data_IF_434265650399
#
_entry.id   IF_434265650399
#
_cell.length_a   1.000
_cell.length_b   1.000
_cell.length_c   1.000
_cell.angle_alpha   90.00
_cell.angle_beta   90.00
_cell.angle_gamma   90.00
#
_symmetry.space_group_name_H-M   'P 1'
#
loop_
_entity.id
_entity.type
_entity.pdbx_description
1 polymer ?
#
# COMPACT_ATOMS: atom_id res chain seq x y z
N UNK A 1 -4.04 -25.48 3.06
CA UNK A 1 -3.29 -25.26 3.71
C UNK A 1 -3.09 -25.95 5.12
N UNK A 2 -2.13 -25.98 5.68
CA UNK A 2 -2.38 -26.09 7.41
C UNK A 2 -2.87 -24.66 8.27
N UNK A 3 -3.32 -24.87 9.30
CA UNK A 3 -3.77 -23.91 10.20
C UNK A 3 -2.47 -23.22 10.49
N UNK A 4 -1.49 -23.63 11.21
CA UNK A 4 -0.08 -23.41 11.30
C UNK A 4 0.26 -22.65 10.38
N UNK A 5 0.73 -22.82 8.58
CA UNK A 5 1.18 -22.10 8.24
C UNK A 5 0.04 -21.24 7.20
N UNK A 6 -0.91 -21.56 7.42
CA UNK A 6 -1.82 -20.10 7.27
C UNK A 6 -1.52 -18.71 8.22
N UNK A 7 -1.85 -19.25 9.52
CA UNK A 7 -1.50 -18.24 10.20
C UNK A 7 -0.01 -17.73 10.03
N UNK A 8 1.14 -17.92 9.54
CA UNK A 8 2.45 -17.81 9.57
C UNK A 8 2.23 -17.09 8.35
N UNK A 9 1.51 -17.04 7.15
CA UNK A 9 1.65 -16.69 6.16
C UNK A 9 0.68 -15.35 6.42
N UNK A 10 -0.17 -15.22 7.45
CA UNK A 10 -0.73 -14.12 7.70
C UNK A 10 0.02 -13.36 8.50
N UNK A 11 0.45 -13.61 9.07
CA UNK A 11 1.81 -12.47 9.84
C UNK A 11 2.18 -12.46 9.09
N UNK A 12 3.26 -12.91 7.78
CA UNK A 12 3.83 -12.51 7.52
C UNK A 12 3.32 -11.19 6.44
N UNK A 13 2.29 -11.42 5.68
CA UNK A 13 1.60 -10.81 4.88
C UNK A 13 1.54 -9.32 5.31
N UNK A 14 0.42 -9.26 6.50
CA UNK A 14 0.48 -8.41 7.56
C UNK A 14 1.68 -7.72 7.68
N UNK A 15 2.96 -8.15 8.32
CA UNK A 15 3.88 -7.39 8.49
C UNK A 15 4.74 -6.92 7.20
N UNK A 16 4.03 -7.25 5.87
CA UNK A 16 4.48 -6.77 5.05
C UNK A 16 4.13 -5.23 4.20
N UNK A 17 2.46 -5.65 4.51
CA UNK A 17 1.73 -4.86 4.52
C UNK A 17 2.18 -3.43 5.46
N UNK A 18 2.55 -3.40 6.63
CA UNK A 18 2.66 -2.75 7.68
C UNK A 18 3.82 -2.08 7.19
N UNK A 19 4.74 -2.62 7.15
CA UNK A 19 6.14 -2.21 6.88
C UNK A 19 5.66 -1.16 5.15
N UNK A 20 5.44 -1.42 4.57
CA UNK A 20 5.58 -1.18 3.20
C UNK A 20 4.29 0.31 3.06
N UNK A 21 3.59 0.30 4.34
CA UNK A 21 2.61 1.30 4.08
C UNK A 21 3.39 2.22 5.14
N UNK A 22 4.13 2.29 5.90
CA UNK A 22 5.09 3.13 6.91
C UNK A 22 6.12 3.49 6.04
N UNK A 23 6.93 2.83 5.44
CA UNK A 23 7.58 3.32 4.33
C UNK A 23 6.99 4.51 3.51
N UNK A 24 5.96 4.30 2.89
CA UNK A 24 5.45 5.03 1.61
C UNK A 24 4.83 6.14 2.11
N UNK A 25 4.16 6.30 4.03
CA UNK A 25 4.02 6.88 4.53
C UNK A 25 5.24 8.42 5.07
N UNK A 26 6.32 7.49 5.28
CA UNK A 26 7.29 8.54 5.65
C UNK A 26 8.01 9.01 4.33
N UNK A 27 8.10 8.24 3.15
CA UNK A 27 8.65 8.80 2.31
C UNK A 27 7.58 10.12 1.41
N UNK A 28 6.84 9.74 1.17
CA UNK A 28 5.53 10.95 0.68
C UNK A 28 5.46 12.11 1.75
N UNK A 29 5.74 11.72 2.73
CA UNK A 29 5.64 12.76 4.18
C UNK A 29 6.75 13.96 4.02
N UNK A 30 8.06 13.08 3.60
CA UNK A 30 9.20 13.77 3.47
C UNK A 30 9.73 14.09 2.48
N UNK A 31 9.19 13.70 1.21
CA UNK A 31 9.13 14.66 -0.28
C UNK A 31 8.31 15.73 0.00
N UNK A 32 7.15 15.95 0.35
CA UNK A 32 6.11 16.68 0.76
C UNK A 32 6.77 17.77 1.48
N UNK A 33 7.77 17.48 2.65
CA UNK A 33 8.01 18.43 3.15
C UNK A 33 9.68 19.54 2.50
N UNK A 34 9.77 18.73 1.80
CA UNK A 34 10.68 18.98 0.97
C UNK A 34 10.50 19.65 -0.54
N UNK A 35 9.19 19.61 -0.87
CA UNK A 35 8.33 20.20 -1.87
C UNK A 35 7.85 21.72 -1.37
N UNK A 36 7.03 22.11 0.23
CA UNK A 36 7.29 22.77 0.89
C UNK A 36 8.17 23.71 1.24
N UNK A 37 8.76 23.31 1.83
CA UNK A 37 10.31 24.07 2.46
C UNK A 37 11.47 24.12 1.63
N UNK A 38 11.80 23.06 0.75
CA UNK A 38 13.01 23.10 0.28
C UNK A 38 12.98 24.75 -0.90
N UNK A 39 14.47 25.20 -1.14
CA UNK A 39 14.51 26.23 -1.99
C UNK A 39 15.23 25.74 -3.27
N UNK A 40 15.08 24.79 -3.71
CA UNK A 40 16.05 24.70 -5.19
C UNK A 40 14.87 24.52 -6.41
N UNK A 41 14.79 25.70 -7.30
CA UNK A 41 14.28 25.66 -8.36
C UNK A 41 14.26 24.96 -9.59
N UNK A 42 15.97 24.82 -9.60
CA UNK A 42 16.28 23.60 -10.50
C UNK A 42 15.93 22.03 -10.06
N UNK A 43 15.76 21.86 -8.66
CA UNK A 43 14.95 20.57 -8.79
C UNK A 43 13.55 20.08 -9.05
N UNK A 44 12.60 21.22 -9.67
CA UNK A 44 11.39 20.88 -10.49
C UNK A 44 11.43 19.66 -11.41
N UNK A 45 12.24 19.16 -12.03
CA UNK A 45 12.55 17.32 -12.85
C UNK A 45 12.38 16.90 -11.80
N UNK A 46 13.71 16.66 -10.74
CA UNK A 46 13.89 15.49 -10.06
C UNK A 46 13.08 15.32 -8.93
N UNK A 47 11.96 16.30 -8.30
CA UNK A 47 10.96 16.58 -7.74
C UNK A 47 9.62 15.92 -8.04
N UNK A 48 9.59 16.05 -9.17
CA UNK A 48 8.85 15.24 -10.38
C UNK A 48 8.88 13.78 -10.50
N UNK A 49 10.14 13.56 -10.96
CA UNK A 49 10.49 11.84 -10.62
C UNK A 49 10.40 11.44 -9.54
N UNK A 50 10.35 12.25 -8.29
CA UNK A 50 10.39 11.77 -7.09
C UNK A 50 9.05 11.30 -6.53
N UNK A 51 8.47 12.51 -6.96
CA UNK A 51 6.82 12.49 -6.82
C UNK A 51 5.97 10.87 -7.29
N UNK A 52 6.41 10.60 -8.74
CA UNK A 52 6.15 9.75 -9.63
C UNK A 52 6.55 8.47 -8.97
N UNK A 53 8.03 8.01 -8.68
CA UNK A 53 8.31 7.25 -8.07
C UNK A 53 7.86 6.28 -6.80
N UNK A 54 7.80 7.74 -5.76
CA UNK A 54 6.77 7.45 -4.58
C UNK A 54 5.46 7.15 -4.48
N UNK A 55 5.02 7.75 -5.48
CA UNK A 55 3.23 7.14 -6.06
C UNK A 55 3.36 6.11 -6.45
N UNK A 56 3.89 5.18 -7.08
CA UNK A 56 4.47 4.33 -8.08
C UNK A 56 4.75 2.97 -6.91
N UNK A 57 5.46 3.75 -5.77
CA UNK A 57 6.20 2.57 -5.18
C UNK A 57 4.55 2.74 -4.22
N UNK A 58 3.46 3.82 -3.46
CA UNK A 58 2.74 3.26 -2.54
C UNK A 58 1.51 2.69 -3.40
N UNK A 59 1.92 2.27 -4.49
CA UNK A 59 0.29 1.49 -5.73
C UNK A 59 1.35 0.43 -5.56
N UNK A 60 2.43 -0.22 -5.82
CA UNK A 60 2.66 -1.73 -5.93
C UNK A 60 2.67 -2.16 -4.64
N UNK A 61 3.63 -1.49 -3.91
CA UNK A 61 3.27 -2.23 -2.49
C UNK A 61 2.31 -2.79 -1.50
N UNK A 62 1.37 -1.90 -2.04
CA UNK A 62 -0.12 -1.83 -1.32
C UNK A 62 -1.07 -3.48 -2.38
N UNK A 63 -0.72 -3.15 -3.63
CA UNK A 63 -1.14 -4.40 -4.28
C UNK A 63 -0.79 -5.25 -4.43
N UNK A 64 0.78 -5.60 -3.85
CA UNK A 64 1.44 -6.78 -3.56
C UNK A 64 0.81 -7.71 -2.61
N UNK A 65 0.65 -6.74 -1.25
CA UNK A 65 0.24 -7.40 0.27
C UNK A 65 -1.46 -7.17 -0.12
N UNK A 66 -2.52 -6.87 -0.59
CA UNK A 66 -3.69 -6.98 -1.35
C UNK A 66 -3.50 -8.53 -2.15
N UNK A 67 -2.11 -8.70 -2.69
CA UNK A 67 -2.95 -9.99 -3.37
C UNK A 67 -2.11 -11.00 -2.41
N UNK A 68 -1.68 -10.64 -1.35
CA UNK A 68 -0.98 -12.03 -0.33
C UNK A 68 -2.34 -12.23 0.12
N UNK A 69 -3.25 -10.80 0.71
CA UNK A 69 -4.07 -11.44 1.26
C UNK A 69 -5.23 -12.11 0.93
N UNK A 70 -5.61 -11.90 -0.40
CA UNK A 70 -6.37 -12.67 -1.68
C UNK A 70 -6.03 -14.18 -1.51
N UNK A 71 -4.79 -14.28 -1.70
CA UNK A 71 -4.15 -15.52 -1.76
C UNK A 71 -4.66 -16.55 -0.84
N UNK A 72 -4.40 -15.58 1.18
CA UNK A 72 -4.42 -16.23 1.94
C UNK A 72 -6.36 -16.85 1.78
N UNK A 73 -7.26 -15.75 1.82
CA UNK A 73 -8.23 -16.48 1.74
C UNK A 73 -8.56 -17.17 0.84
N UNK A 74 -8.37 -17.13 -0.38
CA UNK A 74 -8.67 -18.45 -1.12
C UNK A 74 -7.62 -19.93 -0.62
N UNK A 75 -6.64 -20.02 0.38
CA UNK A 75 -5.97 -21.09 0.89
C UNK A 75 -6.36 -21.52 1.67
N UNK A 76 -7.84 -20.88 2.92
CA UNK A 76 -7.61 -20.54 4.28
C UNK A 76 -8.47 -22.07 4.25
N UNK A 77 -7.95 -22.45 5.44
CA UNK A 77 -8.50 -24.05 6.05
C UNK A 77 -9.86 -23.64 6.64
N UNK A 78 -10.15 -25.19 6.72
CA UNK A 78 -11.51 -25.33 7.45
C UNK A 78 -11.61 -24.69 8.58
N UNK A 79 -11.21 -24.88 9.77
CA UNK A 79 -10.44 -24.33 11.15
C UNK A 79 -10.85 -22.87 11.17
N UNK A 80 -9.95 -22.27 10.55
CA UNK A 80 -10.35 -20.85 10.36
C UNK A 80 -11.32 -20.27 9.12
N UNK A 81 -11.97 -20.79 8.68
CA UNK A 81 -13.20 -20.34 7.97
C UNK A 81 -14.65 -20.76 8.96
N UNK A 82 -14.52 -21.11 9.77
CA UNK A 82 -15.57 -20.83 10.35
C UNK A 82 -15.45 -20.05 11.91
N UNK A 83 -14.60 -19.18 11.75
CA UNK A 83 -14.19 -18.40 12.52
C UNK A 83 -14.95 -16.87 12.57
N UNK A 84 -15.04 -16.15 13.23
CA UNK A 84 -15.90 -14.29 12.92
C UNK A 84 -14.47 -14.04 11.96
N UNK A 85 -13.28 -14.14 12.05
CA UNK A 85 -12.31 -13.34 11.45
C UNK A 85 -12.33 -13.96 9.81
N UNK A 86 -12.27 -15.60 9.51
CA UNK A 86 -12.64 -16.20 7.97
C UNK A 86 -13.51 -15.71 7.78
N UNK A 87 -15.25 -15.73 8.52
CA UNK A 87 -15.90 -14.70 7.89
C UNK A 87 -16.00 -13.21 7.27
N UNK A 88 -15.43 -12.41 8.08
CA UNK A 88 -14.93 -11.19 7.88
C UNK A 88 -13.83 -11.31 6.61
N UNK A 89 -12.71 -11.99 6.44
CA UNK A 89 -11.71 -12.17 5.47
C UNK A 89 -12.74 -12.46 4.14
N UNK A 90 -13.40 -13.51 3.78
CA UNK A 90 -14.96 -13.45 2.66
C UNK A 90 -15.42 -12.26 2.26
N UNK A 91 -16.04 -11.33 3.48
CA UNK A 91 -16.42 -10.19 2.68
C UNK A 91 -15.79 -9.16 2.80
N UNK A 92 -14.76 -9.41 2.82
CA UNK A 92 -13.23 -8.38 2.58
C UNK A 92 -13.71 -7.64 1.22
N UNK A 93 -14.15 -6.51 0.46
CA UNK A 93 -13.89 -5.80 -0.70
C UNK A 93 -12.59 -5.54 -0.99
N UNK A 94 -12.04 -6.60 -1.37
CA UNK A 94 -10.54 -5.96 -1.68
C UNK A 94 -10.14 -5.36 -2.74
N UNK A 95 -11.00 -5.94 -3.81
CA UNK A 95 -11.32 -4.60 -5.16
C UNK A 95 -11.68 -3.41 -4.85
N UNK A 96 -12.07 -2.91 -4.13
CA UNK A 96 -12.42 -1.55 -3.50
C UNK A 96 -11.33 -0.90 -3.36
N UNK A 97 -10.35 -1.49 -2.25
CA UNK A 97 -9.70 -1.38 -1.44
C UNK A 97 -8.21 -0.70 -2.52
N UNK A 98 -8.34 -2.21 -3.36
CA UNK A 98 -7.21 -1.92 -4.43
C UNK A 98 -7.15 -0.34 -5.32
N UNK A 99 -8.74 -0.27 -5.48
CA UNK A 99 -8.87 1.02 -5.97
C UNK A 99 -8.84 1.92 -5.63
N UNK A 100 -9.24 2.40 -4.35
CA UNK A 100 -9.14 3.73 -3.75
C UNK A 100 -7.75 3.59 -3.38
N UNK A 101 -6.82 2.46 -2.80
CA UNK A 101 -5.52 3.24 -3.00
C UNK A 101 -4.85 3.62 -4.32
N UNK A 102 -5.52 2.69 -5.58
CA UNK A 102 -4.91 3.51 -6.87
C UNK A 102 -5.07 5.52 -6.60
N UNK A 103 -6.70 4.97 -6.50
CA UNK A 103 -7.11 6.63 -6.41
C UNK A 103 -6.01 7.43 -5.62
N UNK A 104 -5.84 7.24 -4.82
CA UNK A 104 -5.49 7.86 -3.37
C UNK A 104 -4.34 8.38 -3.78
N UNK A 105 -3.30 6.99 -3.76
CA UNK A 105 -1.92 7.43 -4.13
C UNK A 105 -1.62 8.60 -5.63
N UNK A 106 -2.63 8.44 -6.75
CA UNK A 106 -2.17 9.34 -7.57
C UNK A 106 -2.77 10.40 -7.43
N UNK A 107 -3.58 10.99 -6.56
CA UNK A 107 -4.02 12.03 -6.90
C UNK A 107 -3.14 12.80 -5.25
N UNK A 108 -2.18 11.84 -4.77
CA UNK A 108 -1.56 12.50 -3.83
C UNK A 108 0.14 13.06 -4.67
N UNK A 109 0.45 11.69 -5.57
CA UNK A 109 1.23 12.47 -6.50
C UNK A 109 0.95 13.43 -7.27
N UNK A 110 -0.34 13.63 -7.79
CA UNK A 110 -0.34 14.94 -9.09
C UNK A 110 -0.56 16.14 -8.21
N UNK A 111 -1.20 16.15 -7.07
CA UNK A 111 -0.72 17.36 -6.44
C UNK A 111 0.57 17.67 -5.82
N UNK A 112 1.60 16.81 -5.76
CA UNK A 112 2.73 16.84 -5.71
C UNK A 112 3.44 17.68 -6.78
N UNK A 113 3.09 17.07 -8.05
CA UNK A 113 3.57 17.55 -9.51
C UNK A 113 3.40 19.04 -9.65
N UNK A 114 1.61 18.88 -9.46
CA UNK A 114 1.24 20.64 -9.59
C UNK A 114 1.55 21.24 -9.02
N UNK A 115 2.30 21.19 -7.51
CA UNK A 115 3.05 22.00 -6.67
C UNK A 115 4.43 22.40 -6.67
N UNK A 116 4.88 21.40 -7.28
CA UNK A 116 6.51 21.64 -8.14
C UNK A 116 6.61 22.63 -8.95
N UNK A 117 5.55 22.77 -10.19
CA UNK A 117 5.46 23.27 -11.46
C UNK A 117 4.72 24.91 -11.50
#
# INVERSE_FOLDING_TARGET
>A
MNEETWIKLGDQTSGNLRSSQQTYMFAVTALTAVIVFGSNPDATFLLTVASIGTGLFGLLTFENSQQGFMALMKGMPDSMAGTEMGAAFKRTPFMVFRLANAILVSLIAIAQIIQVN
#
